data_IF_396359528982
#
_entry.id   IF_396359528982
#
_cell.length_a   1.000
_cell.length_b   1.000
_cell.length_c   1.000
_cell.angle_alpha   90.00
_cell.angle_beta   90.00
_cell.angle_gamma   90.00
#
_symmetry.space_group_name_H-M   'P 1'
#
loop_
_entity.id
_entity.type
_entity.pdbx_description
1 polymer ?
#
# COMPACT_ATOMS: atom_id res chain seq x y z
N UNK A 1 -8.20 -9.78 2.59
CA UNK A 1 -9.81 -9.90 2.73
C UNK A 1 -10.05 -10.43 3.98
N UNK A 2 -9.55 -11.41 4.12
CA UNK A 2 -9.52 -12.00 5.55
C UNK A 2 -9.39 -11.11 6.96
N UNK A 3 -9.37 -10.35 6.85
CA UNK A 3 -9.07 -9.63 8.13
C UNK A 3 -10.24 -8.82 8.58
N UNK A 4 -11.02 -8.39 7.12
CA UNK A 4 -12.25 -7.19 7.30
C UNK A 4 -13.41 -8.19 7.84
N UNK A 5 -13.44 -9.49 7.64
CA UNK A 5 -14.51 -10.80 8.10
C UNK A 5 -14.55 -10.87 9.54
N UNK A 6 -12.52 -11.11 9.83
CA UNK A 6 -12.72 -11.38 11.61
C UNK A 6 -13.22 -10.10 12.40
N UNK A 7 -13.18 -9.00 12.09
CA UNK A 7 -13.01 -7.60 12.82
C UNK A 7 -14.95 -7.18 12.65
N UNK A 8 -15.37 -7.65 11.91
CA UNK A 8 -16.83 -7.57 11.75
C UNK A 8 -17.68 -8.80 12.36
N UNK A 9 -17.11 -10.11 12.50
CA UNK A 9 -18.06 -10.76 13.37
C UNK A 9 -17.74 -10.55 15.28
N UNK A 10 -16.53 -9.76 15.57
CA UNK A 10 -16.09 -9.50 16.77
C UNK A 10 -17.39 -8.50 16.96
N UNK A 11 -17.37 -7.54 16.17
CA UNK A 11 -18.45 -5.99 16.39
C UNK A 11 -19.63 -6.76 16.80
N UNK A 12 -20.60 -7.89 15.89
CA UNK A 12 -21.69 -8.17 16.58
C UNK A 12 -21.76 -8.82 17.97
N UNK A 13 -20.34 -9.59 18.48
CA UNK A 13 -20.96 -9.76 19.39
C UNK A 13 -21.10 -8.96 20.67
N UNK A 14 -19.91 -7.48 20.39
CA UNK A 14 -19.90 -6.90 21.43
C UNK A 14 -21.12 -6.12 21.34
N UNK A 15 -21.83 -5.49 20.53
CA UNK A 15 -23.09 -5.14 20.32
C UNK A 15 -24.48 -5.94 21.34
N UNK A 16 -23.74 -7.01 21.23
CA UNK A 16 -25.22 -8.28 22.43
C UNK A 16 -24.71 -7.49 23.42
N UNK A 17 -23.26 -7.69 24.02
CA UNK A 17 -23.05 -7.44 25.13
C UNK A 17 -23.17 -5.63 25.42
N UNK A 18 -23.22 -4.96 24.78
CA UNK A 18 -23.36 -3.55 25.02
C UNK A 18 -24.88 -3.56 25.18
N UNK A 19 -26.08 -4.28 24.47
CA UNK A 19 -27.36 -4.35 24.64
C UNK A 19 -27.98 -4.71 25.97
N UNK A 20 -27.16 -5.87 26.46
CA UNK A 20 -27.45 -6.72 27.52
C UNK A 20 -26.72 -5.73 29.04
N UNK A 21 -25.95 -4.99 28.59
CA UNK A 21 -25.63 -4.20 30.03
C UNK A 21 -26.62 -2.94 30.55
N UNK A 22 -26.82 -2.19 28.67
CA UNK A 22 -28.18 -1.44 28.70
C UNK A 22 -29.26 -1.38 29.40
N UNK A 23 -29.78 -2.76 29.47
CA UNK A 23 -30.63 -2.91 30.06
C UNK A 23 -30.62 -3.35 31.46
N UNK A 24 -29.80 -3.06 32.39
CA UNK A 24 -29.31 -3.26 33.98
C UNK A 24 -28.89 -1.70 34.55
N UNK A 25 -28.88 -0.54 33.99
CA UNK A 25 -28.23 0.24 34.00
C UNK A 25 -28.98 1.48 34.16
N UNK A 26 -30.59 1.09 34.84
CA UNK A 26 -32.02 2.35 34.55
C UNK A 26 -31.48 3.71 35.81
N UNK A 27 -30.66 3.65 36.26
CA UNK A 27 -30.44 4.35 37.71
C UNK A 27 -29.14 5.67 37.58
N UNK A 28 -28.94 5.97 36.78
CA UNK A 28 -27.56 7.09 37.08
C UNK A 28 -27.59 7.91 35.56
N UNK A 29 -28.41 9.25 35.75
CA UNK A 29 -27.84 9.31 34.14
C UNK A 29 -26.83 10.27 33.80
N UNK A 30 -26.06 10.91 34.81
CA UNK A 30 -24.80 11.58 34.83
C UNK A 30 -23.65 11.16 34.40
N UNK A 31 -23.48 9.64 35.22
CA UNK A 31 -22.66 9.10 35.01
C UNK A 31 -22.48 8.65 33.56
N UNK A 32 -23.82 7.87 33.20
CA UNK A 32 -23.95 7.10 31.72
C UNK A 32 -23.37 7.75 30.77
N UNK A 33 -23.80 9.74 30.93
CA UNK A 33 -23.46 10.45 29.40
C UNK A 33 -22.34 10.69 29.68
N UNK A 34 -21.34 10.54 30.78
CA UNK A 34 -20.32 10.82 30.88
C UNK A 34 -19.50 9.65 30.30
N UNK A 35 -19.75 8.43 30.46
CA UNK A 35 -18.94 7.01 29.83
C UNK A 35 -19.28 7.07 29.00
N UNK A 36 -20.61 7.69 28.20
CA UNK A 36 -20.84 7.10 26.67
C UNK A 36 -19.90 8.26 25.54
N UNK A 37 -19.86 9.69 26.17
CA UNK A 37 -18.53 10.39 25.80
C UNK A 37 -17.66 10.18 25.61
N UNK A 38 -16.91 9.48 26.93
CA UNK A 38 -15.73 9.11 26.97
C UNK A 38 -15.45 7.72 25.39
N UNK A 39 -16.63 6.96 25.67
CA UNK A 39 -16.37 5.45 24.85
C UNK A 39 -16.51 6.09 23.60
N UNK A 40 -17.14 7.42 23.30
CA UNK A 40 -17.86 7.62 21.78
C UNK A 40 -16.26 8.75 21.28
N UNK A 41 -15.74 9.10 22.50
CA UNK A 41 -14.44 10.35 22.17
C UNK A 41 -13.48 9.05 21.78
N UNK A 42 -12.81 7.74 22.51
CA UNK A 42 -12.02 6.72 22.56
C UNK A 42 -12.41 6.10 21.09
N UNK A 43 -13.52 6.20 20.78
CA UNK A 43 -13.96 5.27 19.58
C UNK A 43 -13.49 6.36 18.08
N UNK A 44 -12.85 7.74 18.14
CA UNK A 44 -13.07 8.22 17.10
C UNK A 44 -11.31 8.73 16.76
N UNK A 45 -10.61 8.00 17.73
CA UNK A 45 -9.27 8.10 17.55
C UNK A 45 -8.57 6.16 17.36
N UNK A 46 -9.58 5.54 16.68
CA UNK A 46 -8.36 4.18 16.13
C UNK A 46 -9.32 4.50 14.30
N UNK A 47 -9.06 5.82 14.19
CA UNK A 47 -9.56 5.22 12.34
C UNK A 47 -8.29 6.06 11.69
N UNK A 48 -7.70 6.28 12.73
CA UNK A 48 -5.81 6.83 11.78
C UNK A 48 -5.56 5.39 10.90
N UNK A 49 -6.02 5.39 9.48
CA UNK A 49 -5.32 4.44 8.76
C UNK A 49 -4.04 5.47 8.17
N UNK A 50 -3.30 5.19 9.33
CA UNK A 50 -1.42 5.31 8.00
C UNK A 50 -1.56 4.67 7.39
N UNK A 51 -1.55 5.21 5.99
CA UNK A 51 -1.06 5.11 5.00
C UNK A 51 0.43 4.68 4.97
N UNK A 52 0.76 3.99 4.35
CA UNK A 52 2.30 3.11 4.17
C UNK A 52 2.59 4.16 3.15
N UNK A 53 4.06 4.77 3.57
CA UNK A 53 3.99 5.51 2.82
C UNK A 53 5.67 5.00 1.99
N UNK A 54 5.50 4.67 0.49
CA UNK A 54 6.84 3.81 -0.40
C UNK A 54 7.12 5.22 -0.97
N UNK A 55 8.72 4.82 -1.02
CA UNK A 55 9.53 5.49 -1.68
C UNK A 55 10.46 5.27 -2.68
N UNK A 56 10.44 6.15 -3.74
CA UNK A 56 11.61 5.31 -5.01
C UNK A 56 12.30 6.06 -5.72
N UNK A 57 13.39 5.71 -6.37
CA UNK A 57 14.37 6.79 -6.80
C UNK A 57 13.96 6.32 -8.15
N UNK A 58 14.08 7.95 -8.72
CA UNK A 58 13.62 7.73 -10.13
C UNK A 58 14.82 8.59 -10.88
N UNK A 59 15.91 8.76 -10.39
CA UNK A 59 17.32 9.34 -11.42
C UNK A 59 18.08 10.14 -10.72
N UNK A 60 18.89 11.00 -11.09
CA UNK A 60 19.48 12.04 -10.64
C UNK A 60 19.15 13.56 -9.79
N UNK A 61 19.59 13.55 -8.59
CA UNK A 61 18.77 15.27 -7.82
C UNK A 61 18.79 16.07 -9.14
N UNK A 62 17.84 16.95 -8.70
CA UNK A 62 17.90 17.92 -9.63
C UNK A 62 16.45 18.75 -8.84
N UNK A 63 16.58 20.43 -9.33
CA UNK A 63 15.44 21.34 -8.30
C UNK A 63 14.13 21.10 -9.08
N UNK A 64 13.90 20.28 -9.91
CA UNK A 64 12.55 19.53 -10.73
C UNK A 64 12.29 18.22 -9.53
N UNK A 65 13.10 18.07 -9.04
CA UNK A 65 12.98 16.39 -8.11
C UNK A 65 11.10 16.77 -7.49
N UNK A 66 10.70 17.41 -6.95
CA UNK A 66 9.86 17.70 -6.34
C UNK A 66 8.93 17.77 -7.10
N UNK A 67 8.91 18.53 -8.11
CA UNK A 67 7.64 18.88 -9.21
C UNK A 67 7.33 17.18 -10.05
N UNK A 68 8.72 16.29 -10.56
CA UNK A 68 8.85 15.03 -10.87
C UNK A 68 7.99 14.30 -9.91
N UNK A 69 7.67 14.36 -9.15
CA UNK A 69 7.57 13.35 -7.96
C UNK A 69 6.06 13.79 -7.84
N UNK A 70 5.36 14.93 -8.20
CA UNK A 70 4.23 15.52 -7.60
C UNK A 70 3.41 15.02 -8.72
N UNK A 71 3.87 15.15 -10.23
CA UNK A 71 3.91 15.05 -11.46
C UNK A 71 3.00 13.70 -11.95
N UNK A 72 4.16 12.60 -11.02
CA UNK A 72 4.51 11.11 -10.99
C UNK A 72 3.39 10.16 -10.37
N UNK A 73 3.46 10.93 -9.16
CA UNK A 73 1.94 10.54 -7.67
C UNK A 73 1.50 11.60 -7.72
N UNK A 74 0.36 12.19 -8.11
CA UNK A 74 -0.72 13.15 -7.95
C UNK A 74 -1.42 12.51 -6.79
N UNK A 75 -1.50 11.91 -6.15
CA UNK A 75 -2.48 11.68 -4.19
C UNK A 75 -1.25 11.95 -3.62
N UNK A 76 -0.81 12.69 -3.79
CA UNK A 76 0.47 13.19 -2.33
C UNK A 76 2.32 13.49 -2.45
N UNK A 77 2.40 12.70 -4.04
CA UNK A 77 3.65 12.53 -4.03
C UNK A 77 4.71 14.15 -3.61
N UNK A 78 5.84 13.74 -2.66
CA UNK A 78 7.07 14.29 -2.59
C UNK A 78 8.13 14.08 -3.28
N UNK A 79 8.93 15.49 -3.65
CA UNK A 79 10.34 14.41 -3.92
C UNK A 79 11.28 15.38 -2.91
N UNK A 80 12.44 14.83 -2.99
CA UNK A 80 13.69 15.12 -1.94
C UNK A 80 14.84 14.30 -2.34
N UNK A 81 16.09 14.70 -2.38
CA UNK A 81 17.08 14.57 -3.27
C UNK A 81 18.01 13.67 -1.72
N UNK A 82 18.59 12.51 -2.14
CA UNK A 82 19.35 11.50 -1.20
C UNK A 82 20.33 10.98 -1.76
N UNK A 83 21.83 11.68 -1.68
CA UNK A 83 22.92 11.20 -2.34
C UNK A 83 22.66 11.23 -3.47
N UNK A 84 22.67 12.53 -4.10
CA UNK A 84 22.67 12.48 -5.71
C UNK A 84 21.73 12.28 -6.31
N UNK A 85 20.85 11.24 -5.65
CA UNK A 85 19.55 10.82 -5.90
C UNK A 85 18.03 11.26 -6.03
N UNK A 86 17.30 11.64 -6.61
CA UNK A 86 16.13 12.24 -6.46
C UNK A 86 15.26 10.96 -5.96
N UNK A 87 14.73 10.91 -5.02
CA UNK A 87 14.19 9.96 -4.22
C UNK A 87 12.06 10.47 -4.15
N UNK A 88 11.31 10.22 -4.54
CA UNK A 88 10.08 10.14 -4.33
C UNK A 88 9.65 9.34 -3.27
N UNK A 89 8.78 9.60 -2.64
CA UNK A 89 7.24 9.60 -1.60
C UNK A 89 6.28 9.84 -1.64
N UNK A 90 5.44 8.73 -1.11
CA UNK A 90 4.86 8.67 -2.10
C UNK A 90 3.63 7.28 -1.00
N UNK A 91 2.09 7.51 -1.31
CA UNK A 91 1.49 6.52 -0.51
C UNK A 91 1.30 5.56 -1.19
N UNK A 92 1.90 4.09 -0.71
CA UNK A 92 1.77 2.67 -1.32
C UNK A 92 0.49 2.38 -2.14
N UNK A 93 0.07 2.00 -3.19
CA UNK A 93 -0.75 1.60 -3.86
C UNK A 93 -1.68 2.45 -4.98
N UNK A 94 -0.90 3.88 -4.95
CA UNK A 94 -1.72 5.07 -5.57
C UNK A 94 -0.53 4.96 -6.73
N UNK A 95 0.25 4.05 -6.87
CA UNK A 95 0.82 3.83 -8.19
C UNK A 95 0.75 2.64 -9.24
N UNK A 96 -0.09 3.05 -10.61
CA UNK A 96 0.31 2.65 -11.11
C UNK A 96 1.08 1.50 -11.64
N UNK A 97 1.00 0.75 -11.72
CA UNK A 97 1.48 -0.51 -12.14
C UNK A 97 1.16 -1.40 -13.38
N UNK A 98 2.12 -1.38 -14.40
CA UNK A 98 1.12 -2.34 -15.55
C UNK A 98 2.93 -3.51 -15.54
N UNK A 99 2.29 -5.28 -15.74
CA UNK A 99 3.40 -5.79 -16.00
C UNK A 99 2.75 -6.80 -16.75
N UNK A 100 4.03 -7.09 -17.50
CA UNK A 100 3.99 -7.79 -18.86
C UNK A 100 4.93 -8.79 -18.61
N UNK A 101 4.79 -10.26 -19.60
CA UNK A 101 5.13 -11.13 -19.80
C UNK A 101 6.17 -11.50 -20.65
N UNK A 102 7.58 -11.29 -20.87
CA UNK A 102 8.78 -11.18 -21.60
C UNK A 102 8.96 -12.54 -21.84
N UNK A 103 8.37 -13.33 -21.63
CA UNK A 103 8.73 -14.97 -21.81
C UNK A 103 10.06 -15.67 -21.29
N UNK A 104 10.78 -16.45 -21.85
CA UNK A 104 11.88 -17.03 -21.72
C UNK A 104 13.29 -16.17 -22.00
N UNK A 105 14.54 -16.33 -21.53
CA UNK A 105 15.83 -16.00 -22.00
C UNK A 105 16.22 -17.43 -22.41
N UNK A 106 16.29 -18.34 -22.05
CA UNK A 106 16.66 -19.35 -21.96
C UNK A 106 16.37 -20.91 -21.79
N UNK A 107 16.86 -21.96 -21.57
CA UNK A 107 16.11 -22.98 -21.13
C UNK A 107 16.14 -22.40 -19.63
N UNK A 108 16.59 -21.67 -19.01
CA UNK A 108 16.38 -21.52 -17.20
C UNK A 108 15.84 -20.08 -17.52
N UNK A 109 15.04 -19.21 -16.42
CA UNK A 109 15.21 -17.70 -16.60
C UNK A 109 16.46 -17.46 -15.73
N UNK A 110 17.04 -15.89 -16.12
CA UNK A 110 17.84 -14.90 -15.80
C UNK A 110 17.13 -13.49 -15.18
N UNK A 111 17.49 -13.17 -14.01
CA UNK A 111 17.06 -11.77 -13.45
C UNK A 111 17.88 -10.88 -14.28
N UNK A 112 19.35 -10.65 -14.88
CA UNK A 112 19.85 -9.78 -15.62
C UNK A 112 19.47 -9.92 -17.22
N UNK A 113 19.34 -11.35 -17.74
CA UNK A 113 18.29 -10.84 -19.15
C UNK A 113 16.58 -10.82 -19.13
N UNK A 114 15.86 -10.84 -18.03
CA UNK A 114 14.63 -10.27 -17.85
C UNK A 114 14.57 -8.66 -17.43
N UNK A 115 15.50 -8.27 -16.48
CA UNK A 115 15.76 -6.75 -16.59
C UNK A 115 16.14 -6.09 -17.67
N UNK A 116 17.11 -6.43 -18.47
CA UNK A 116 17.29 -6.19 -20.11
C UNK A 116 16.32 -6.19 -21.44
N UNK A 117 15.74 -7.22 -21.08
CA UNK A 117 13.83 -6.88 -21.98
C UNK A 117 13.02 -6.15 -21.33
N UNK A 118 13.08 -6.07 -19.75
CA UNK A 118 12.53 -4.89 -19.64
C UNK A 118 12.58 -3.39 -19.41
N UNK A 119 14.31 -3.23 -19.78
CA UNK A 119 14.61 -1.76 -19.82
C UNK A 119 13.96 -0.93 -20.58
N UNK A 120 13.39 -1.54 -22.03
CA UNK A 120 12.96 -0.57 -23.27
C UNK A 120 11.57 -0.06 -22.53
N UNK A 121 10.37 -0.44 -21.32
CA UNK A 121 9.39 -0.25 -20.91
C UNK A 121 9.65 1.06 -19.97
N UNK A 122 10.99 1.45 -20.19
CA UNK A 122 11.24 2.73 -19.47
C UNK A 122 12.37 2.83 -18.20
N UNK A 123 12.50 3.87 -17.43
CA UNK A 123 13.78 4.31 -16.47
C UNK A 123 13.65 3.68 -14.90
N UNK A 124 11.91 3.22 -14.83
CA UNK A 124 11.58 2.25 -13.73
C UNK A 124 11.06 1.32 -13.60
N UNK A 125 11.24 0.72 -14.92
CA UNK A 125 10.82 -0.81 -15.31
C UNK A 125 11.67 -2.03 -14.53
N UNK A 126 11.32 -2.67 -13.98
CA UNK A 126 12.28 -4.11 -13.53
C UNK A 126 11.81 -5.25 -13.57
N UNK A 127 12.73 -6.17 -14.43
CA UNK A 127 12.57 -7.30 -15.18
C UNK A 127 12.90 -8.24 -14.37
N UNK A 128 12.21 -9.37 -13.88
CA UNK A 128 12.48 -11.04 -12.93
C UNK A 128 12.10 -11.58 -13.39
N UNK A 129 12.52 -12.96 -12.94
CA UNK A 129 11.89 -14.14 -12.49
C UNK A 129 10.87 -14.71 -11.70
N UNK A 130 9.80 -14.44 -12.26
CA UNK A 130 7.96 -15.22 -11.93
C UNK A 130 8.27 -16.84 -11.63
N UNK A 131 8.31 -17.62 -10.71
CA UNK A 131 8.33 -18.60 -10.49
C UNK A 131 6.57 -18.82 -10.23
N UNK A 132 5.68 -18.20 -10.00
CA UNK A 132 4.46 -18.16 -9.45
C UNK A 132 3.57 -19.42 -9.99
N UNK A 133 4.46 -19.67 -10.85
CA UNK A 133 3.42 -20.97 -11.93
C UNK A 133 4.14 -22.21 -11.98
N UNK A 134 5.24 -22.58 -10.79
CA UNK A 134 5.78 -23.55 -10.50
C UNK A 134 7.50 -23.56 -11.11
N UNK A 135 8.02 -24.24 -10.57
CA UNK A 135 9.52 -24.29 -11.03
C UNK A 135 9.88 -24.42 -12.52
N UNK A 136 9.21 -25.75 -13.05
CA UNK A 136 8.64 -25.53 -14.40
C UNK A 136 8.75 -24.94 -15.44
N UNK A 137 8.27 -23.48 -15.04
CA UNK A 137 7.50 -22.61 -15.18
C UNK A 137 8.00 -21.40 -14.72
N UNK A 138 9.16 -20.76 -14.63
CA UNK A 138 9.71 -19.71 -14.25
C UNK A 138 9.63 -19.15 -15.82
N UNK A 139 9.16 -17.76 -15.90
CA UNK A 139 8.94 -16.81 -16.91
C UNK A 139 9.48 -15.35 -16.54
N UNK A 140 10.29 -14.93 -17.38
CA UNK A 140 10.51 -13.45 -17.11
C UNK A 140 8.91 -12.44 -17.04
N UNK A 141 8.64 -11.90 -16.03
CA UNK A 141 7.65 -10.74 -15.64
C UNK A 141 8.45 -9.20 -16.10
N UNK A 142 7.57 -8.33 -16.56
CA UNK A 142 8.37 -7.11 -16.21
C UNK A 142 7.39 -5.78 -15.83
N UNK A 143 7.70 -5.10 -14.72
CA UNK A 143 6.42 -4.23 -14.25
C UNK A 143 7.18 -3.12 -14.22
N UNK A 144 6.23 -1.96 -14.68
CA UNK A 144 6.59 -0.89 -15.22
C UNK A 144 5.46 0.00 -14.85
N UNK A 145 5.67 1.17 -15.13
CA UNK A 145 4.95 2.33 -14.79
C UNK A 145 3.54 2.19 -15.75
N UNK A 146 2.77 2.40 -15.76
CA UNK A 146 1.30 2.66 -16.68
C UNK A 146 1.93 3.72 -17.30
N UNK A 147 1.78 4.33 -18.47
CA UNK A 147 1.31 5.30 -19.35
C UNK A 147 0.14 5.85 -19.28
#
# INVERSE_FOLDING_TARGET
MSIVIHLQESFEDLKKIFVAISHRVRDMPRFFHYALFIFAAVAVMELSVEAAVCSREIGACAASCNDICRSKYPEGGKGACQDDNCVCFFECGTEKRCNVGLGRCSSQCDDSCCAAKCAPKGPLSQGYCDGSLGPQNVLCQCSYDCS
#
